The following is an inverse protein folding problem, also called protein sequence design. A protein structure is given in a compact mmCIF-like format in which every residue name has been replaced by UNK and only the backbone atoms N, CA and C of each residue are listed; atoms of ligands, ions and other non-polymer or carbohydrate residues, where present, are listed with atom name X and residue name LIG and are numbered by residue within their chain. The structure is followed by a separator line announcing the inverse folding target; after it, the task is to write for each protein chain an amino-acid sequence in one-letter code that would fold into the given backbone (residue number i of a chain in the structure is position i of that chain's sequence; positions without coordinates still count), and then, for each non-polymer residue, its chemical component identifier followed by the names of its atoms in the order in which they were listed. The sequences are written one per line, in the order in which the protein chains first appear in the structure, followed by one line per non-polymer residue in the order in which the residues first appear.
data_IF_743095637866
#
_entry.id   IF_743095637866
#
_cell.length_a   1.000
_cell.length_b   1.000
_cell.length_c   1.000
_cell.angle_alpha   90.00
_cell.angle_beta   90.00
_cell.angle_gamma   90.00
#
_symmetry.space_group_name_H-M   'P 1'
#
loop_
_entity.id
_entity.type
_entity.pdbx_description
1 polymer ?
#
# COMPACT_ATOMS: atom_id res chain seq x y z
N UNK A 1 27.03 13.30 -15.56
CA UNK A 1 26.87 13.84 -14.69
C UNK A 1 26.38 12.97 -13.29
N UNK A 2 27.08 12.24 -12.11
CA UNK A 2 26.45 11.64 -11.09
C UNK A 2 26.71 12.24 -10.06
N UNK A 3 25.21 12.76 -9.44
CA UNK A 3 25.57 13.31 -8.02
C UNK A 3 24.08 13.54 -7.89
N UNK A 4 22.94 13.52 -8.52
CA UNK A 4 21.65 13.03 -8.02
C UNK A 4 21.07 11.85 -8.01
N UNK A 5 21.22 11.23 -6.64
CA UNK A 5 20.44 9.96 -6.27
C UNK A 5 19.40 10.33 -5.87
N UNK A 6 18.19 9.94 -6.62
CA UNK A 6 17.00 10.70 -6.84
C UNK A 6 16.65 9.98 -5.24
N UNK A 7 16.46 10.80 -4.43
CA UNK A 7 15.77 11.29 -3.16
C UNK A 7 14.15 10.14 -2.95
N UNK A 8 13.82 10.41 -3.66
CA UNK A 8 12.37 10.14 -4.35
C UNK A 8 11.82 8.86 -5.37
N UNK A 9 11.00 8.01 -5.19
CA UNK A 9 10.61 7.47 -5.82
C UNK A 9 9.47 7.29 -5.98
N UNK A 10 8.68 7.85 -7.11
CA UNK A 10 7.44 7.76 -7.97
C UNK A 10 6.93 6.62 -8.28
N UNK A 11 6.15 5.87 -7.80
CA UNK A 11 4.88 4.65 -7.87
C UNK A 11 3.65 5.27 -8.52
N UNK A 12 3.83 4.67 -9.88
CA UNK A 12 1.88 4.91 -9.94
C UNK A 12 1.33 3.72 -10.85
N UNK A 13 0.20 3.99 -10.25
CA UNK A 13 -0.95 2.36 -10.55
C UNK A 13 -1.61 2.79 -11.72
N UNK A 14 -1.74 2.80 -12.70
CA UNK A 14 -2.58 3.38 -14.06
C UNK A 14 -3.61 1.81 -13.74
N UNK A 15 -3.15 0.88 -13.43
CA UNK A 15 -4.56 -0.21 -13.32
C UNK A 15 -5.15 0.07 -11.97
N UNK A 16 -5.13 0.71 -11.54
CA UNK A 16 -5.73 0.97 -10.17
C UNK A 16 -6.52 2.31 -10.14
N UNK A 17 -6.42 3.07 -11.30
CA UNK A 17 -7.14 4.79 -11.64
C UNK A 17 -5.93 5.39 -12.00
N UNK A 18 -5.69 6.42 -12.62
CA UNK A 18 -4.93 7.25 -13.11
C UNK A 18 -4.29 8.57 -11.97
N UNK A 19 -5.07 8.25 -11.19
CA UNK A 19 -4.86 9.45 -10.15
C UNK A 19 -4.05 8.49 -8.66
N UNK A 20 -3.91 6.99 -8.68
CA UNK A 20 -2.75 6.19 -8.05
C UNK A 20 -2.01 6.20 -8.26
N UNK A 21 -1.13 6.79 -6.93
CA UNK A 21 0.55 7.13 -6.86
C UNK A 21 0.89 6.89 -5.12
N UNK A 22 1.77 6.21 -5.34
CA UNK A 22 2.72 6.83 -4.24
C UNK A 22 4.19 6.92 -4.29
N UNK A 23 4.82 8.08 -3.32
CA UNK A 23 5.76 8.88 -3.36
C UNK A 23 6.81 8.28 -2.08
N UNK A 24 8.13 7.23 -2.80
CA UNK A 24 8.48 6.57 -1.86
C UNK A 24 9.57 7.50 -1.40
N UNK A 25 9.99 7.42 -0.02
CA UNK A 25 11.41 7.77 0.22
C UNK A 25 12.38 6.78 -0.37
N UNK A 26 13.67 6.93 -1.15
CA UNK A 26 14.60 6.01 -1.72
C UNK A 26 15.23 4.80 -0.58
N UNK A 27 14.75 3.86 -0.80
CA UNK A 27 15.20 2.90 0.56
C UNK A 27 16.75 2.76 0.54
N UNK A 28 17.66 3.07 -1.01
CA UNK A 28 19.14 2.76 -0.93
C UNK A 28 19.51 3.96 -0.10
N UNK A 29 19.24 5.42 0.59
CA UNK A 29 20.00 6.25 1.02
C UNK A 29 18.99 6.48 2.73
N UNK A 30 18.22 4.86 2.73
CA UNK A 30 18.19 5.43 4.59
C UNK A 30 19.00 3.96 4.62
N UNK A 31 18.65 4.83 6.28
CA UNK A 31 19.66 3.37 7.07
C UNK A 31 18.95 1.94 6.96
N UNK A 32 19.44 1.00 6.99
CA UNK A 32 19.09 -0.40 7.66
C UNK A 32 18.08 -0.50 8.52
N UNK A 33 18.47 0.18 9.25
CA UNK A 33 17.63 -0.18 10.86
C UNK A 33 15.83 0.56 10.95
N UNK A 34 15.87 1.75 9.32
CA UNK A 34 14.58 1.96 9.14
C UNK A 34 13.58 0.81 8.10
N UNK A 35 14.43 0.35 7.12
CA UNK A 35 14.23 -1.09 6.82
C UNK A 35 14.20 -2.66 6.64
N UNK A 36 14.76 -2.40 8.29
CA UNK A 36 14.39 -3.79 8.76
C UNK A 36 12.46 -4.03 9.68
N UNK A 37 11.73 -4.38 9.90
CA UNK A 37 10.65 -4.78 10.64
C UNK A 37 11.30 -5.06 12.14
N UNK A 38 10.70 -4.40 12.80
CA UNK A 38 10.74 -4.99 14.41
C UNK A 38 10.94 -7.13 14.59
N UNK A 39 11.74 -7.10 15.58
CA UNK A 39 11.84 -8.24 15.65
C UNK A 39 10.48 -8.49 16.09
N UNK A 40 9.85 -10.15 15.90
CA UNK A 40 8.86 -10.96 15.94
C UNK A 40 9.30 -12.25 16.51
N UNK A 41 8.71 -12.57 17.87
CA UNK A 41 8.96 -13.69 18.54
C UNK A 41 8.51 -14.90 17.37
N UNK A 42 9.82 -15.89 17.28
CA UNK A 42 9.59 -17.35 16.68
C UNK A 42 9.41 -18.33 17.38
N UNK A 43 8.90 -19.61 16.62
CA UNK A 43 8.88 -21.08 17.10
C UNK A 43 10.12 -21.63 16.46
N UNK A 44 10.25 -22.99 17.10
CA UNK A 44 11.30 -23.91 17.20
C UNK A 44 11.61 -24.13 15.59
N UNK A 45 10.50 -23.42 14.64
CA UNK A 45 11.18 -24.07 13.10
C UNK A 45 11.04 -22.73 12.28
N UNK A 46 11.11 -21.38 13.28
CA UNK A 46 11.76 -19.90 12.75
C UNK A 46 10.72 -19.02 12.08
N UNK A 47 8.95 -20.19 12.43
CA UNK A 47 7.96 -19.58 11.67
C UNK A 47 7.49 -18.17 13.08
N UNK A 48 7.07 -17.01 12.45
CA UNK A 48 6.71 -15.72 13.41
C UNK A 48 5.14 -16.49 14.56
N UNK A 49 5.54 -16.10 15.87
CA UNK A 49 4.52 -17.04 16.85
C UNK A 49 3.06 -16.22 16.54
N UNK A 50 3.05 -15.18 16.21
CA UNK A 50 2.32 -14.04 15.81
C UNK A 50 2.46 -14.00 14.22
N UNK A 51 1.80 -14.59 13.06
CA UNK A 51 1.74 -13.94 11.65
C UNK A 51 1.66 -12.58 11.43
N UNK A 52 0.65 -12.15 12.18
CA UNK A 52 -0.30 -10.37 11.91
C UNK A 52 0.60 -9.32 12.62
N UNK A 53 1.55 -9.74 13.84
CA UNK A 53 2.72 -8.97 14.66
C UNK A 53 3.40 -8.93 13.43
N UNK A 54 4.39 -10.22 12.95
CA UNK A 54 5.01 -10.01 11.38
C UNK A 54 4.28 -9.13 10.13
N UNK A 55 3.46 -9.13 10.02
CA UNK A 55 2.70 -8.28 8.67
C UNK A 55 2.66 -6.36 9.21
N UNK A 56 2.30 -6.48 11.01
CA UNK A 56 1.87 -5.13 11.34
C UNK A 56 3.66 -4.26 11.48
N UNK A 57 4.48 -5.13 11.94
CA UNK A 57 6.27 -4.43 11.43
C UNK A 57 6.61 -4.55 10.33
N UNK A 58 5.98 -4.95 9.41
CA UNK A 58 6.22 -5.03 7.61
C UNK A 58 5.43 -3.49 7.52
N UNK A 59 4.45 -3.44 7.86
CA UNK A 59 3.61 -2.07 7.35
C UNK A 59 3.89 -0.48 8.24
N UNK A 60 4.32 -0.66 9.69
CA UNK A 60 5.06 0.06 10.23
C UNK A 60 6.58 0.62 8.75
N UNK A 61 7.24 -0.62 8.40
CA UNK A 61 8.77 0.12 7.55
C UNK A 61 8.18 0.47 6.39
N UNK A 62 6.88 -0.08 5.89
CA UNK A 62 6.33 0.77 4.52
C UNK A 62 5.59 1.69 4.80
N UNK A 63 5.04 2.31 6.25
CA UNK A 63 4.80 3.86 6.06
C UNK A 63 5.68 4.66 6.73
N UNK A 64 6.63 3.68 7.64
CA UNK A 64 8.07 5.06 7.64
C UNK A 64 8.56 5.51 6.20
N UNK A 65 8.23 4.95 5.06
CA UNK A 65 9.20 4.96 3.68
C UNK A 65 8.68 6.03 2.92
N UNK A 66 6.80 5.68 2.69
CA UNK A 66 6.06 6.57 2.36
C UNK A 66 6.08 8.01 2.65
N UNK A 67 6.50 9.02 1.17
CA UNK A 67 6.79 10.26 1.96
C UNK A 67 5.30 11.29 1.75
N UNK A 68 4.83 10.59 0.70
CA UNK A 68 3.13 10.84 -0.09
C UNK A 68 2.65 10.14 -0.28
N UNK A 69 1.09 10.08 -0.28
CA UNK A 69 0.34 9.03 -1.31
C UNK A 69 -0.89 9.85 -2.09
N UNK A 70 -1.75 8.93 -3.23
CA UNK A 70 -2.71 9.38 -3.59
C UNK A 70 -3.65 7.70 -3.44
N UNK A 71 -3.96 7.13 -2.76
CA UNK A 71 -4.22 6.00 -2.39
C UNK A 71 -5.70 5.79 -1.79
N UNK A 72 -6.48 4.77 -2.47
CA UNK A 72 -7.81 4.65 -1.47
C UNK A 72 -7.74 3.34 -0.31
N UNK A 73 -8.80 3.08 0.19
CA UNK A 73 -9.33 2.17 0.92
C UNK A 73 -10.07 1.56 0.33
N UNK A 74 -9.06 0.05 0.14
CA UNK A 74 -9.71 -1.42 -0.17
C UNK A 74 -10.24 -2.13 0.62
N UNK A 75 -10.57 -1.36 1.62
CA UNK A 75 -11.33 -2.32 2.54
C UNK A 75 -12.61 -1.65 3.09
N UNK A 76 -12.63 -0.54 2.34
CA UNK A 76 -14.24 0.84 2.74
C UNK A 76 -15.16 0.19 1.45
N UNK A 77 -16.09 -0.55 2.93
CA UNK A 77 -17.59 -0.41 1.92
C UNK A 77 -18.45 0.72 2.30
N UNK A 78 -18.13 1.47 2.93
CA UNK A 78 -19.09 2.68 2.76
C UNK A 78 -18.52 3.72 1.61
N UNK A 79 -19.54 3.31 0.29
CA UNK A 79 -19.44 3.43 -0.94
C UNK A 79 -19.68 2.59 -2.33
N UNK A 80 -19.72 1.51 -1.39
CA UNK A 80 -20.13 0.04 -2.24
C UNK A 80 -22.02 0.30 -2.51
N UNK A 81 -22.41 0.84 -3.76
CA UNK A 81 -23.40 0.85 -4.27
C UNK A 81 -24.31 -0.48 -3.99
N UNK A 82 -25.09 -1.03 -3.66
CA UNK A 82 -25.18 -2.24 -3.45
C UNK A 82 -26.51 -2.11 -4.90
N UNK A 83 -25.92 -2.84 -6.24
CA UNK A 83 -26.64 -2.87 -6.95
C UNK A 83 -27.48 -4.44 -6.57
N UNK A 84 -28.64 -4.16 -6.99
CA UNK A 84 -29.90 -5.49 -7.31
C UNK A 84 -30.04 -5.54 -8.89
N UNK A 85 -29.58 -6.93 -9.35
CA UNK A 85 -28.97 -7.26 -10.82
C UNK A 85 -30.96 -7.02 -11.22
N UNK A 86 -31.79 -7.74 -10.08
CA UNK A 86 -33.04 -8.08 -10.26
C UNK A 86 -34.13 -6.89 -10.83
N UNK A 87 -33.77 -5.73 -10.30
CA UNK A 87 -34.07 -4.13 -10.34
C UNK A 87 -34.80 -3.70 -11.81
N UNK A 88 -35.94 -3.14 -11.72
CA UNK A 88 -36.03 -2.27 -12.91
C UNK A 88 -35.51 -1.24 -13.04
N UNK A 89 -35.02 -0.62 -12.41
CA UNK A 89 -33.91 0.49 -12.19
C UNK A 89 -32.35 0.17 -12.49
N UNK A 90 -31.60 -1.01 -12.64
CA UNK A 90 -30.10 -1.56 -12.75
C UNK A 90 -29.70 -0.47 -13.69
N UNK A 91 -30.00 -0.14 -14.89
CA UNK A 91 -29.18 0.83 -15.92
C UNK A 91 -28.79 2.49 -15.05
N UNK A 92 -29.62 2.79 -13.59
CA UNK A 92 -29.44 3.94 -13.51
C UNK A 92 -28.25 3.26 -11.86
N UNK A 93 -28.68 2.16 -11.81
CA UNK A 93 -27.95 1.70 -10.42
C UNK A 93 -26.92 1.48 -11.12
N UNK A 94 -26.03 1.20 -12.17
CA UNK A 94 -24.91 0.94 -12.68
C UNK A 94 -24.57 2.62 -12.97
N UNK A 95 -25.15 3.70 -13.49
CA UNK A 95 -24.78 4.57 -13.67
C UNK A 95 -23.96 5.44 -12.56
N UNK A 96 -24.95 4.85 -10.86
CA UNK A 96 -24.68 5.68 -9.78
C UNK A 96 -23.22 5.42 -9.66
N UNK A 97 -23.04 3.77 -10.07
CA UNK A 97 -21.50 3.10 -9.57
C UNK A 97 -20.49 4.12 -10.55
N UNK A 98 -20.54 4.62 -11.78
CA UNK A 98 -19.69 5.40 -12.45
C UNK A 98 -19.21 6.75 -11.51
N UNK A 99 -20.43 7.40 -10.42
CA UNK A 99 -20.17 8.84 -9.68
C UNK A 99 -19.59 7.88 -8.45
N UNK A 100 -19.47 6.68 -8.21
CA UNK A 100 -18.84 6.41 -6.56
C UNK A 100 -17.85 7.03 -6.24
N UNK A 101 -17.53 7.97 -5.21
CA UNK A 101 -15.72 8.38 -4.74
C UNK A 101 -15.57 6.86 -4.20
N UNK A 102 -13.99 6.89 -4.53
CA UNK A 102 -13.74 5.98 -3.60
C UNK A 102 -12.92 6.59 -2.47
N UNK A 103 -13.43 5.87 -1.36
CA UNK A 103 -12.63 6.27 0.07
C UNK A 103 -11.28 6.58 0.19
N UNK A 104 -10.64 7.90 0.40
CA UNK A 104 -9.28 8.21 -0.06
C UNK A 104 -8.39 8.21 1.13
N UNK A 105 -7.67 7.04 1.76
CA UNK A 105 -6.68 7.56 2.45
C UNK A 105 -5.70 8.54 2.53
N UNK A 106 -5.94 9.48 3.96
CA UNK A 106 -4.90 10.94 3.69
C UNK A 106 -3.94 10.41 4.74
N UNK A 107 -3.81 9.91 5.77
CA UNK A 107 -3.26 9.19 7.08
C UNK A 107 -2.23 8.26 6.35
N UNK A 108 -0.84 8.68 6.42
CA UNK A 108 -0.44 7.32 6.76
C UNK A 108 0.20 6.57 7.08
N UNK A 109 -0.39 5.66 7.94
CA UNK A 109 0.11 4.59 9.24
C UNK A 109 0.17 3.26 9.12
N UNK A 110 0.45 2.59 9.56
CA UNK A 110 0.44 1.38 9.28
C UNK A 110 -0.72 0.58 9.13
N UNK A 111 -1.94 1.13 9.91
CA UNK A 111 -3.02 0.55 10.00
C UNK A 111 -4.22 0.82 8.45
N UNK A 112 -3.48 1.85 7.94
CA UNK A 112 -3.70 2.61 6.66
C UNK A 112 -3.06 1.75 5.45
N UNK A 113 -1.87 1.50 5.95
CA UNK A 113 -1.47 0.48 4.60
C UNK A 113 -1.76 -0.71 4.56
N UNK A 114 -2.35 -1.39 5.88
CA UNK A 114 -2.61 -2.72 5.79
C UNK A 114 -3.70 -2.26 5.08
N UNK A 115 -4.58 -1.58 5.02
CA UNK A 115 -5.73 -1.19 4.02
C UNK A 115 -5.56 -1.01 2.63
N UNK A 116 -4.46 -0.77 2.19
CA UNK A 116 -4.06 -0.95 0.70
C UNK A 116 -4.21 -1.64 -0.22
N UNK A 117 -4.66 -1.75 -1.93
CA UNK A 117 -4.45 -2.94 -2.42
C UNK A 117 -3.08 -3.26 -2.45
N UNK A 118 -3.38 -4.90 -2.52
CA UNK A 118 -2.06 -5.74 -2.61
C UNK A 118 -1.33 -5.38 -3.53
N UNK A 119 -1.82 -5.13 -4.79
CA UNK A 119 -0.58 -4.48 -5.88
C UNK A 119 0.00 -3.38 -5.60
N UNK A 120 -0.36 -2.03 -4.83
CA UNK A 120 0.51 -1.82 -4.01
C UNK A 120 1.28 -1.30 -2.57
N UNK A 121 0.84 -2.78 -2.18
CA UNK A 121 2.26 -3.27 -0.79
C UNK A 121 3.07 -4.00 -1.51
N UNK A 122 3.11 -5.20 -2.89
CA UNK A 122 4.23 -5.81 -3.31
C UNK A 122 5.15 -4.90 -3.84
N UNK A 123 4.37 -3.71 -4.81
CA UNK A 123 5.29 -2.73 -5.23
C UNK A 123 6.30 -2.43 -4.28
N UNK A 124 5.81 -1.66 -3.41
CA UNK A 124 6.30 -1.30 -2.31
C UNK A 124 7.30 -2.22 -1.69
N UNK A 125 6.89 -3.53 -1.14
CA UNK A 125 7.92 -4.65 -1.05
C UNK A 125 8.71 -4.91 -1.79
N UNK A 126 8.91 -4.59 -3.34
CA UNK A 126 9.81 -5.10 -3.72
C UNK A 126 10.93 -3.89 -4.13
N UNK A 127 10.25 -2.68 -4.11
CA UNK A 127 11.82 -1.34 -3.97
C UNK A 127 12.29 -1.36 -2.78
N UNK A 128 11.40 -2.50 -1.45
CA UNK A 128 12.54 -2.41 -0.09
C UNK A 128 13.19 -3.48 -0.48
N UNK A 129 13.12 -4.79 -1.09
CA UNK A 129 13.78 -6.01 -1.37
C UNK A 129 15.05 -5.49 -2.69
N UNK A 130 15.19 -4.81 -3.51
CA UNK A 130 16.14 -4.53 -4.08
C UNK A 130 17.09 -3.64 -3.37
N UNK A 131 17.07 -3.44 -2.40
CA UNK A 131 17.89 -3.11 -1.70
C UNK A 131 18.79 -3.94 -0.64
N UNK A 132 18.04 -4.97 -0.04
CA UNK A 132 18.33 -6.36 0.21
C UNK A 132 19.53 -6.99 -0.45
N UNK A 133 18.70 -7.79 -1.84
CA UNK A 133 19.47 -8.28 -2.43
C UNK A 133 19.88 -7.21 -3.88
N UNK A 134 21.12 -6.53 -3.65
CA UNK A 134 21.34 -6.14 -5.15
C UNK A 134 21.63 -6.76 -5.91
N UNK A 135 21.09 -7.61 -6.76
CA UNK A 135 21.17 -8.22 -8.59
C UNK A 135 21.14 -7.21 -9.47
#
# INVERSE_FOLDING_TARGET
MSGYTNRVILLQFPELGDKVSVLLRNPRLLPPAELTPEDVPVDANGQPLDPQAANVAMYKVMANLIAAWHVYDATATAGAVHVDLDADDLDAQLQALEGADQVRLVDITPENVARLPMAIINRIGEEIGRVADPS
#
